data_IF_269749771219
#
_entry.id   IF_269749771219
#
_cell.length_a   1.000
_cell.length_b   1.000
_cell.length_c   1.000
_cell.angle_alpha   90.00
_cell.angle_beta   90.00
_cell.angle_gamma   90.00
#
_symmetry.space_group_name_H-M   'P 1'
#
loop_
_entity.id
_entity.type
_entity.pdbx_description
1 polymer ?
#
# COMPACT_ATOMS: atom_id res chain seq x y z
N UNK A 1 14.40 -19.08 3.78
CA UNK A 1 14.72 -18.42 3.26
C UNK A 1 14.13 -17.16 3.92
N UNK A 2 15.10 -15.66 3.71
CA UNK A 2 15.15 -14.69 4.34
C UNK A 2 14.40 -13.98 3.91
N UNK A 3 13.05 -13.09 4.44
CA UNK A 3 11.85 -12.13 4.22
C UNK A 3 13.30 -10.81 3.39
N UNK A 4 12.83 -10.36 2.41
CA UNK A 4 12.96 -9.08 1.71
C UNK A 4 13.22 -8.37 2.96
N UNK A 5 14.31 -7.74 2.92
CA UNK A 5 14.86 -6.31 3.54
C UNK A 5 14.69 -5.28 2.93
N UNK A 6 14.51 -3.67 3.86
CA UNK A 6 14.80 -2.61 3.40
C UNK A 6 16.02 -2.67 2.43
N UNK A 7 16.05 -2.14 1.58
CA UNK A 7 17.51 -2.38 0.29
C UNK A 7 17.39 -3.41 -0.91
N UNK A 8 16.87 -4.05 -0.24
CA UNK A 8 16.90 -5.54 -1.61
C UNK A 8 16.27 -4.77 -2.95
N UNK A 9 16.68 -5.22 -3.53
CA UNK A 9 16.04 -5.99 -5.16
C UNK A 9 14.51 -6.34 -4.96
N UNK A 10 13.79 -5.27 -6.17
CA UNK A 10 12.20 -6.21 -6.52
C UNK A 10 12.52 -7.77 -6.97
N UNK A 11 11.87 -8.36 -6.37
CA UNK A 11 11.72 -9.82 -7.20
C UNK A 11 10.69 -10.14 -8.00
N UNK A 12 11.00 -10.21 -8.95
CA UNK A 12 10.07 -9.97 -10.37
C UNK A 12 8.97 -11.23 -10.38
N UNK A 13 7.75 -11.25 -10.74
CA UNK A 13 6.73 -12.11 -10.22
C UNK A 13 5.42 -11.74 -11.62
N UNK A 14 5.53 -12.50 -11.63
CA UNK A 14 3.75 -12.03 -13.00
C UNK A 14 2.69 -12.76 -12.29
N UNK A 15 1.46 -12.64 -12.37
CA UNK A 15 0.29 -12.92 -11.47
C UNK A 15 -0.77 -12.47 -12.46
N UNK A 16 -2.20 -13.42 -12.51
CA UNK A 16 -3.30 -13.13 -13.21
C UNK A 16 -4.25 -12.37 -12.14
N UNK A 17 -4.41 -10.93 -12.78
CA UNK A 17 -5.23 -10.23 -11.96
C UNK A 17 -6.71 -10.48 -12.26
N UNK A 18 -7.65 -9.95 -11.28
CA UNK A 18 -9.27 -9.81 -11.29
C UNK A 18 -9.72 -9.28 -13.18
N UNK A 19 -8.89 -8.66 -13.53
CA UNK A 19 -9.64 -7.52 -14.66
C UNK A 19 -9.17 -8.79 -15.89
N UNK A 20 -8.42 -10.49 -15.69
CA UNK A 20 -8.00 -11.25 -16.81
C UNK A 20 -6.91 -10.84 -17.34
N UNK A 21 -6.28 -9.84 -16.96
CA UNK A 21 -4.65 -9.49 -17.76
C UNK A 21 -3.63 -10.01 -16.59
N UNK A 22 -2.50 -10.33 -17.15
CA UNK A 22 -1.04 -10.68 -16.38
C UNK A 22 -0.57 -9.72 -16.23
N UNK A 23 0.11 -9.47 -15.09
CA UNK A 23 0.54 -8.43 -14.35
C UNK A 23 1.89 -8.63 -14.16
N UNK A 24 2.59 -7.73 -14.76
CA UNK A 24 4.05 -8.12 -14.22
C UNK A 24 4.63 -6.72 -13.43
N UNK A 25 5.01 -7.25 -11.99
CA UNK A 25 5.77 -6.23 -11.42
C UNK A 25 6.77 -4.97 -11.81
N UNK A 26 7.63 -5.08 -12.71
CA UNK A 26 9.17 -4.88 -13.33
C UNK A 26 8.17 -4.13 -15.00
N UNK A 27 8.11 -4.72 -15.76
CA UNK A 27 7.61 -4.45 -17.01
C UNK A 27 6.44 -3.52 -17.02
N UNK A 28 5.26 -4.06 -16.00
CA UNK A 28 3.81 -3.43 -16.49
C UNK A 28 3.97 -2.39 -15.44
N UNK A 29 4.83 -1.86 -15.02
CA UNK A 29 4.92 -0.32 -13.73
C UNK A 29 6.46 -0.03 -13.74
N UNK A 30 7.37 -0.44 -14.39
CA UNK A 30 8.50 0.25 -14.94
C UNK A 30 8.90 2.06 -15.33
N UNK A 31 7.49 2.46 -15.71
CA UNK A 31 6.77 3.75 -15.30
C UNK A 31 7.12 4.71 -14.16
N UNK A 32 6.73 3.58 -13.48
CA UNK A 32 5.70 4.45 -11.84
C UNK A 32 7.27 4.75 -11.09
N UNK A 33 7.21 5.42 -10.44
CA UNK A 33 8.20 6.35 -9.65
C UNK A 33 8.23 5.75 -8.28
N UNK A 34 6.97 4.83 -7.49
CA UNK A 34 6.66 4.18 -6.69
C UNK A 34 6.25 3.21 -6.96
N UNK A 35 5.96 1.67 -6.32
CA UNK A 35 5.15 0.78 -6.71
C UNK A 35 5.15 0.51 -4.90
N UNK A 36 3.93 -0.07 -5.03
CA UNK A 36 3.42 -0.14 -3.36
C UNK A 36 2.70 -2.22 -3.30
N UNK A 37 3.44 -3.07 -2.82
CA UNK A 37 2.78 -4.13 -2.87
C UNK A 37 2.03 -4.70 -1.72
N UNK A 38 0.71 -4.73 -1.96
CA UNK A 38 0.16 -5.10 -0.82
C UNK A 38 -0.47 -6.68 -0.63
N UNK A 39 -0.17 -7.32 0.09
CA UNK A 39 -0.63 -8.96 0.83
C UNK A 39 -2.04 -8.38 1.38
N UNK A 40 -2.91 -9.29 0.86
CA UNK A 40 -4.44 -8.61 1.50
C UNK A 40 -5.27 -9.86 0.94
N UNK A 41 -6.31 -10.09 1.61
CA UNK A 41 -7.02 -11.24 1.65
C UNK A 41 -9.20 -10.79 1.51
N UNK A 42 -9.92 -11.63 1.41
CA UNK A 42 -11.39 -10.70 1.16
C UNK A 42 -12.02 -10.85 2.42
N UNK A 43 -11.65 -12.22 3.12
CA UNK A 43 -12.18 -12.53 4.44
C UNK A 43 -12.08 -10.97 5.47
N UNK A 44 -10.86 -11.01 6.11
CA UNK A 44 -10.09 -10.34 6.92
C UNK A 44 -10.87 -9.27 7.24
N UNK A 45 -11.41 -8.89 8.82
CA UNK A 45 -11.70 -7.51 8.62
C UNK A 45 -10.93 -6.51 8.62
N UNK A 46 -10.30 -6.66 8.99
CA UNK A 46 -8.89 -5.42 9.18
C UNK A 46 -8.79 -5.00 7.32
N UNK A 47 -8.18 -5.98 6.46
CA UNK A 47 -8.08 -5.73 5.10
C UNK A 47 -9.92 -4.74 4.72
N UNK A 48 -10.56 -5.47 4.86
CA UNK A 48 -11.80 -4.43 4.78
C UNK A 48 -12.04 -3.05 5.14
N UNK A 49 -11.13 -3.27 6.75
CA UNK A 49 -11.73 -1.57 7.13
C UNK A 49 -10.27 -0.32 6.04
N UNK A 50 -9.57 -1.13 5.46
CA UNK A 50 -8.14 -0.10 5.17
C UNK A 50 -8.72 -0.59 3.10
N UNK A 51 -9.31 -1.05 2.52
CA UNK A 51 -9.85 -1.41 1.22
C UNK A 51 -10.75 0.20 0.60
N UNK A 52 -11.09 1.36 1.54
CA UNK A 52 -11.40 2.30 0.64
C UNK A 52 -10.20 3.50 0.97
N UNK A 53 -9.16 2.95 1.85
CA UNK A 53 -8.46 4.01 2.19
C UNK A 53 -7.18 3.87 1.17
N UNK A 54 -7.29 2.17 0.28
CA UNK A 54 -6.93 1.83 -0.49
C UNK A 54 -6.66 2.69 -1.77
N UNK A 55 -8.09 2.42 -2.02
CA UNK A 55 -8.96 2.99 -3.20
C UNK A 55 -8.26 4.77 -3.18
N UNK A 56 -8.44 5.35 -2.08
CA UNK A 56 -8.32 6.73 -1.88
C UNK A 56 -6.87 7.17 -2.38
N UNK A 57 -6.15 6.53 -1.53
CA UNK A 57 -4.65 6.28 -1.82
C UNK A 57 -3.88 6.25 -3.03
N UNK A 58 -4.55 5.12 -3.84
CA UNK A 58 -4.21 4.76 -4.78
C UNK A 58 -4.85 6.48 -6.03
N UNK A 59 -5.95 6.55 -5.67
CA UNK A 59 -6.21 7.72 -6.62
C UNK A 59 -5.47 9.46 -6.23
N UNK A 60 -5.51 9.56 -5.24
CA UNK A 60 -4.79 10.97 -4.83
C UNK A 60 -3.07 10.53 -4.99
N UNK A 61 -2.55 9.57 -5.94
CA UNK A 61 -1.44 9.64 -5.96
C UNK A 61 -0.66 8.80 -7.21
N UNK A 62 -1.70 8.16 -8.36
CA UNK A 62 -1.82 7.68 -9.11
C UNK A 62 -0.56 9.07 -10.14
N UNK A 63 -1.17 10.45 -10.04
CA UNK A 63 -0.73 11.12 -11.06
C UNK A 63 0.83 11.60 -10.78
N UNK A 64 0.95 10.77 -9.53
CA UNK A 64 2.71 11.52 -9.30
C UNK A 64 3.37 10.37 -8.62
N UNK A 65 2.81 9.34 -9.93
CA UNK A 65 3.70 8.04 -10.54
C UNK A 65 3.73 6.70 -9.37
N UNK A 66 2.75 6.80 -8.50
CA UNK A 66 2.37 5.81 -7.21
C UNK A 66 1.38 4.79 -7.79
N UNK A 67 1.81 3.45 -7.55
CA UNK A 67 0.95 2.23 -7.95
C UNK A 67 1.28 1.41 -7.13
N UNK A 68 -0.16 0.97 -6.78
CA UNK A 68 -0.49 -0.19 -5.24
C UNK A 68 -1.01 -1.11 -6.79
N UNK A 69 -0.39 -2.35 -5.98
CA UNK A 69 -0.36 -3.80 -6.50
C UNK A 69 -0.53 -4.52 -5.37
N UNK A 70 -1.85 -5.18 -5.34
CA UNK A 70 -2.59 -6.07 -3.80
C UNK A 70 -2.76 -7.45 -4.53
N UNK A 71 -2.17 -8.14 -3.56
CA UNK A 71 -2.60 -9.90 -3.82
C UNK A 71 -3.15 -10.54 -2.71
N UNK A 72 -3.52 -11.25 -3.30
CA UNK A 72 -4.00 -12.49 -2.19
C UNK A 72 -3.32 -13.47 -2.88
N UNK A 73 -2.45 -14.20 -1.73
CA UNK A 73 -2.31 -15.89 -1.62
C UNK A 73 -2.82 -16.32 -0.36
N UNK A 74 -3.90 -16.34 0.07
CA UNK A 74 -4.75 -17.39 0.87
C UNK A 74 -5.58 -18.72 0.05
N UNK A 75 -5.12 -19.42 0.97
CA UNK A 75 -5.50 -21.08 0.92
C UNK A 75 -7.09 -20.72 0.65
N UNK A 76 -8.07 -21.35 -0.58
CA UNK A 76 -9.16 -20.87 -0.78
C UNK A 76 -10.03 -22.10 -0.43
N UNK A 77 -9.41 -23.01 -0.29
CA UNK A 77 -10.02 -24.18 0.58
C UNK A 77 -10.38 -23.80 1.63
N UNK A 78 -9.52 -23.55 2.40
CA UNK A 78 -9.85 -23.33 3.91
C UNK A 78 -10.52 -21.68 4.17
N UNK A 79 -10.64 -20.99 3.33
CA UNK A 79 -11.47 -19.59 3.07
C UNK A 79 -11.57 -19.21 1.81
N UNK A 80 -13.24 -19.89 1.24
CA UNK A 80 -13.68 -19.96 0.14
C UNK A 80 -13.72 -18.25 -0.53
N UNK A 81 -14.49 -16.99 0.65
CA UNK A 81 -14.22 -16.23 0.36
C UNK A 81 -12.85 -15.58 -0.41
N UNK A 82 -11.62 -15.85 -0.09
CA UNK A 82 -10.46 -15.88 -0.81
C UNK A 82 -10.30 -16.39 -2.32
N UNK A 83 -11.62 -17.14 -2.77
CA UNK A 83 -11.00 -17.44 -4.31
C UNK A 83 -11.35 -16.64 -5.23
N UNK A 84 -10.62 -16.81 -6.44
CA UNK A 84 -10.28 -16.13 -7.52
C UNK A 84 -11.71 -15.11 -8.00
N UNK A 85 -13.01 -16.19 -7.98
CA UNK A 85 -14.71 -15.76 -8.41
C UNK A 85 -14.79 -14.49 -6.80
N UNK A 86 -14.63 -14.61 -5.88
CA UNK A 86 -15.33 -13.93 -5.19
C UNK A 86 -14.42 -12.64 -5.02
N UNK A 87 -12.87 -12.76 -5.15
CA UNK A 87 -12.21 -11.60 -5.83
C UNK A 87 -12.32 -10.42 -6.77
N UNK A 88 -13.31 -11.08 -7.94
CA UNK A 88 -13.56 -10.31 -9.09
C UNK A 88 -14.68 -9.69 -8.22
N UNK A 89 -15.62 -10.62 -7.43
CA UNK A 89 -16.85 -9.77 -6.90
C UNK A 89 -16.40 -8.57 -5.79
N UNK A 90 -15.46 -8.69 -5.04
CA UNK A 90 -14.87 -8.35 -4.24
C UNK A 90 -14.51 -6.38 -5.04
N UNK A 91 -13.25 -6.84 -6.09
CA UNK A 91 -12.91 -5.25 -6.74
C UNK A 91 -14.36 -5.00 -7.29
N UNK A 92 -15.13 -5.59 -7.99
CA UNK A 92 -16.30 -4.37 -8.51
C UNK A 92 -16.38 -4.00 -7.83
N UNK A 93 -17.47 -4.28 -6.14
CA UNK A 93 -18.30 -4.08 -5.21
C UNK A 93 -17.33 -2.70 -5.08
N UNK A 94 -16.05 -3.02 -4.68
CA UNK A 94 -15.33 -1.56 -4.23
C UNK A 94 -14.51 -0.74 -5.20
N UNK A 95 -14.77 -1.15 -6.64
CA UNK A 95 -14.58 -0.28 -7.80
C UNK A 95 -12.90 0.05 -7.02
N UNK A 96 -12.35 -1.60 -7.32
CA UNK A 96 -10.42 -0.95 -7.00
C UNK A 96 -10.15 -0.23 -7.97
N UNK A 97 -9.10 0.96 -8.41
CA UNK A 97 -8.57 1.48 -9.02
C UNK A 97 -7.18 1.10 -9.08
N UNK A 98 -6.35 -0.09 -8.84
CA UNK A 98 -5.52 -1.06 -8.97
C UNK A 98 -5.52 -1.94 -9.52
N UNK A 99 -4.77 -3.00 -9.69
CA UNK A 99 -4.22 -4.32 -9.95
C UNK A 99 -4.91 -5.21 -8.47
N UNK A 100 -5.97 -6.22 -8.61
CA UNK A 100 -5.64 -7.16 -7.26
C UNK A 100 -5.60 -8.60 -8.34
N UNK A 101 -4.32 -9.34 -7.78
CA UNK A 101 -3.93 -10.22 -8.42
C UNK A 101 -3.81 -11.34 -7.49
N UNK A 102 -3.93 -12.69 -8.56
CA UNK A 102 -4.04 -13.66 -7.39
C UNK A 102 -2.82 -14.31 -7.70
N UNK A 103 -2.28 -15.18 -6.10
CA UNK A 103 -1.15 -15.48 -6.16
C UNK A 103 -1.19 -17.80 -5.60
N UNK A 104 -1.91 -18.29 -6.32
CA UNK A 104 -2.15 -19.33 -6.31
C UNK A 104 -1.16 -20.56 -5.49
N UNK A 105 -0.05 -20.26 -5.90
CA UNK A 105 1.24 -20.83 -5.72
C UNK A 105 1.53 -20.75 -4.13
N UNK A 106 1.20 -19.36 -3.61
CA UNK A 106 1.83 -18.51 -2.82
C UNK A 106 3.42 -18.52 -2.62
N UNK A 107 4.00 -18.52 -3.63
CA UNK A 107 5.51 -17.98 -4.06
C UNK A 107 5.45 -17.05 -3.33
N UNK A 108 4.80 -15.75 -4.19
CA UNK A 108 5.21 -14.54 -3.98
C UNK A 108 5.20 -14.51 -2.79
N UNK A 109 4.00 -14.02 -1.60
CA UNK A 109 3.92 -14.29 -0.43
C UNK A 109 5.04 -14.64 -0.08
N UNK A 110 5.85 -15.79 0.04
CA UNK A 110 6.68 -16.52 0.45
C UNK A 110 7.89 -16.04 -0.26
N UNK A 111 8.08 -15.48 -1.10
CA UNK A 111 9.66 -14.84 -1.54
C UNK A 111 9.73 -13.70 -0.77
N UNK A 112 8.31 -12.80 -0.81
CA UNK A 112 8.50 -11.50 -0.22
C UNK A 112 8.19 -11.25 1.56
N UNK A 113 8.33 -12.44 2.08
CA UNK A 113 8.21 -12.75 3.46
C UNK A 113 7.00 -12.03 3.74
N UNK A 114 5.82 -12.41 3.44
CA UNK A 114 4.57 -11.49 3.82
C UNK A 114 4.05 -12.73 4.51
N UNK A 115 3.65 -12.23 5.76
CA UNK A 115 3.49 -12.85 7.09
C UNK A 115 1.64 -12.63 7.21
N UNK A 116 1.18 -11.47 6.99
CA UNK A 116 0.13 -11.16 7.81
C UNK A 116 -0.59 -10.21 6.45
N UNK A 117 -2.36 -9.92 6.90
CA UNK A 117 -2.75 -9.17 5.31
C UNK A 117 -3.83 -8.18 6.73
N UNK A 118 -3.47 -6.97 6.39
CA UNK A 118 -2.68 -6.48 5.32
C UNK A 118 -1.26 -5.93 5.18
N UNK A 119 -0.05 -6.47 4.57
CA UNK A 119 1.10 -6.26 4.92
C UNK A 119 1.46 -5.40 3.44
N UNK A 120 2.05 -4.11 4.05
CA UNK A 120 2.38 -3.16 2.56
C UNK A 120 3.97 -3.12 2.60
N UNK A 121 4.04 -2.97 1.22
CA UNK A 121 5.43 -3.54 1.33
C UNK A 121 5.73 -2.28 0.17
N UNK A 122 6.06 -1.11 0.61
CA UNK A 122 6.40 0.55 -0.68
C UNK A 122 7.89 -0.65 -1.53
N UNK A 123 7.81 0.10 -2.87
CA UNK A 123 8.79 -0.27 -3.55
C UNK A 123 9.72 0.63 -4.61
N UNK A 124 10.94 1.17 -4.24
CA UNK A 124 11.00 2.02 -4.73
C UNK A 124 12.23 1.73 -5.72
N UNK A 125 11.84 1.47 -7.15
CA UNK A 125 12.72 1.77 -8.29
C UNK A 125 14.03 2.32 -7.84
N UNK A 126 15.00 1.01 -8.26
CA UNK A 126 16.45 1.86 -8.08
C UNK A 126 16.51 3.35 -8.79
N UNK A 127 17.03 4.82 -8.30
CA UNK A 127 17.33 5.80 -9.09
C UNK A 127 18.44 4.84 -9.97
N UNK A 128 18.87 5.29 -10.79
CA UNK A 128 20.56 5.00 -12.15
C UNK A 128 21.41 5.04 -10.40
N UNK A 129 21.30 5.74 -9.46
CA UNK A 129 21.96 5.48 -8.51
C UNK A 129 21.45 5.32 -6.94
N UNK A 130 20.77 4.95 -6.95
CA UNK A 130 20.16 4.55 -5.39
C UNK A 130 19.37 3.01 -5.44
N UNK A 131 19.61 2.37 -4.09
CA UNK A 131 19.03 1.07 -3.93
C UNK A 131 17.71 1.40 -3.39
N UNK A 132 16.64 0.01 -3.20
CA UNK A 132 15.26 0.26 -2.99
C UNK A 132 14.61 0.29 -1.63
N UNK A 133 14.11 1.10 -1.46
CA UNK A 133 13.44 1.16 0.19
C UNK A 133 12.06 0.84 0.62
N UNK A 134 12.12 -0.09 1.53
CA UNK A 134 10.27 -0.58 1.80
C UNK A 134 10.44 -0.34 2.96
N UNK A 135 8.65 0.10 2.94
CA UNK A 135 8.23 0.71 4.14
C UNK A 135 7.02 -0.03 4.67
N UNK A 136 7.27 -0.58 5.73
CA UNK A 136 6.28 -1.55 6.39
C UNK A 136 5.39 -0.73 7.34
N UNK A 137 3.97 -0.53 7.13
CA UNK A 137 3.07 0.15 8.04
C UNK A 137 1.79 -1.16 8.45
N UNK A 138 2.51 -0.93 9.89
CA UNK A 138 1.44 -1.95 10.84
C UNK A 138 0.92 -1.21 11.70
N UNK A 139 -0.14 -1.62 12.19
CA UNK A 139 -1.48 -1.11 12.85
C UNK A 139 -0.97 -0.07 14.26
N UNK A 140 0.56 -0.76 14.60
CA UNK A 140 1.04 0.16 15.97
C UNK A 140 2.19 0.80 15.50
N UNK A 141 3.00 0.90 14.78
CA UNK A 141 3.79 1.53 14.65
C UNK A 141 3.84 3.10 13.83
N UNK A 142 4.51 4.19 13.95
CA UNK A 142 4.32 5.00 12.89
C UNK A 142 5.62 4.55 11.76
N UNK A 143 5.40 5.24 10.38
CA UNK A 143 6.77 5.18 9.83
C UNK A 143 7.78 5.17 10.02
N UNK A 144 8.63 4.16 9.97
CA UNK A 144 9.86 4.75 10.29
C UNK A 144 10.85 4.32 9.00
N UNK A 145 11.74 5.48 8.60
CA UNK A 145 12.74 5.74 7.47
C UNK A 145 14.30 5.32 8.12
N UNK A 146 14.63 4.44 7.34
CA UNK A 146 16.28 4.16 7.79
C UNK A 146 16.86 4.48 6.08
N UNK A 147 17.68 5.66 6.34
CA UNK A 147 18.38 6.04 5.57
C UNK A 147 19.71 5.17 5.10
N UNK A 148 19.75 4.91 3.63
CA UNK A 148 20.85 4.36 3.20
C UNK A 148 22.05 5.45 3.35
N UNK A 149 23.65 4.63 3.51
CA UNK A 149 24.43 5.59 3.49
C UNK A 149 24.70 5.82 2.18
N UNK A 150 24.56 6.89 1.40
CA UNK A 150 24.68 7.38 0.20
C UNK A 150 25.52 8.84 0.00
N UNK A 151 26.71 9.65 -0.25
CA UNK A 151 27.35 10.64 0.15
C UNK A 151 26.67 12.13 -0.57
N UNK A 152 25.28 11.54 -0.80
CA UNK A 152 24.16 13.01 -0.79
C UNK A 152 23.65 13.04 0.44
N UNK A 153 22.44 13.84 0.83
CA UNK A 153 21.92 13.79 1.67
C UNK A 153 20.59 13.68 1.33
N UNK A 154 20.09 12.66 1.54
CA UNK A 154 18.14 11.94 0.95
C UNK A 154 17.60 12.86 0.70
N UNK A 155 17.84 14.10 1.69
CA UNK A 155 16.49 15.48 1.46
C UNK A 155 16.92 15.99 0.48
N UNK A 156 17.72 15.90 0.19
CA UNK A 156 18.17 16.59 -1.42
C UNK A 156 17.56 16.18 -2.79
N UNK A 157 17.80 14.27 -2.67
CA UNK A 157 16.91 13.54 -4.16
C UNK A 157 15.67 13.89 -3.71
N UNK A 158 15.27 13.64 -2.88
CA UNK A 158 13.64 13.68 -2.17
C UNK A 158 12.65 14.86 -2.45
N UNK A 159 13.45 16.11 -2.82
CA UNK A 159 12.87 17.23 -2.63
C UNK A 159 12.58 17.87 -4.55
N UNK A 160 13.58 16.73 -4.80
CA UNK A 160 13.67 17.20 -6.50
C UNK A 160 12.60 16.70 -7.06
N UNK A 161 11.81 15.70 -6.76
CA UNK A 161 11.16 15.28 -7.57
C UNK A 161 9.63 14.75 -7.29
N UNK A 162 9.26 14.63 -5.86
CA UNK A 162 7.63 15.17 -5.63
C UNK A 162 7.16 16.00 -5.47
N UNK A 163 6.03 16.72 -5.80
CA UNK A 163 5.27 18.10 -6.09
C UNK A 163 5.22 17.93 -4.43
N UNK A 164 5.65 18.93 -3.46
CA UNK A 164 5.18 18.92 -2.32
C UNK A 164 3.95 18.18 -1.55
N UNK A 165 3.93 17.35 -0.66
CA UNK A 165 3.20 16.57 -0.05
C UNK A 165 2.41 17.94 0.89
N UNK A 166 1.34 18.24 1.05
CA UNK A 166 0.53 19.11 1.69
C UNK A 166 0.55 18.13 3.05
N UNK A 167 1.18 19.08 4.00
CA UNK A 167 1.59 18.70 5.38
C UNK A 167 -0.18 18.83 5.80
N UNK A 168 -0.60 17.08 5.81
CA UNK A 168 -1.90 17.11 6.82
C UNK A 168 -1.88 18.19 8.08
N UNK A 169 -2.84 19.04 7.66
CA UNK A 169 -3.23 19.78 8.84
C UNK A 169 -4.11 18.80 10.26
N UNK A 170 -3.88 18.34 11.32
CA UNK A 170 -4.58 18.17 12.39
C UNK A 170 -5.60 18.91 12.15
N UNK A 171 -6.82 19.26 12.00
CA UNK A 171 -8.16 19.56 12.05
C UNK A 171 -8.02 19.33 13.59
N UNK A 172 -7.86 20.38 14.28
CA UNK A 172 -8.30 20.42 15.79
C UNK A 172 -9.58 20.89 16.20
N UNK A 173 -9.92 19.32 16.61
CA UNK A 173 -11.50 19.54 17.51
C UNK A 173 -11.28 20.67 18.52
N UNK A 174 -12.46 21.37 18.28
CA UNK A 174 -12.55 22.98 19.16
C UNK A 174 -13.66 21.62 19.94
N UNK A 175 -12.67 21.64 20.99
CA UNK A 175 -14.06 21.46 22.32
C UNK A 175 -14.44 22.59 22.73
N UNK A 176 -15.99 22.83 22.19
CA UNK A 176 -16.89 23.65 22.48
C UNK A 176 -17.21 23.69 24.15
N UNK A 177 -16.69 24.83 24.95
CA UNK A 177 -16.44 24.89 26.05
C UNK A 177 -18.12 25.86 26.49
N UNK A 178 -18.94 24.95 27.51
CA UNK A 178 -19.87 25.51 27.79
C UNK A 178 -20.09 27.15 28.41
N UNK A 179 -20.38 27.76 27.48
CA UNK A 179 -21.04 29.51 27.83
C UNK A 179 -22.36 29.25 28.65
N UNK A 180 -22.36 29.65 30.01
CA UNK A 180 -23.27 29.88 31.07
C UNK A 180 -24.52 30.96 30.22
N UNK A 181 -25.71 30.36 30.68
CA UNK A 181 -26.89 30.86 30.47
C UNK A 181 -27.47 31.94 31.85
N UNK A 182 -26.79 33.28 31.49
CA UNK A 182 -27.71 34.33 32.13
C UNK A 182 -29.12 34.36 31.81
N UNK A 183 -29.92 34.14 32.81
CA UNK A 183 -31.43 34.82 32.36
C UNK A 183 -31.20 36.74 33.27
N UNK A 184 -32.19 36.85 32.44
CA UNK A 184 -32.66 38.54 32.35
C UNK A 184 -33.87 37.76 33.94
N UNK A 185 -33.76 38.87 34.96
CA UNK A 185 -34.58 39.03 35.67
C UNK A 185 -36.12 39.27 35.63
N UNK A 186 -36.87 38.92 36.99
CA UNK A 186 -38.01 39.77 37.46
C UNK A 186 -37.91 39.16 38.26
#
# INVERSE_FOLDING_TARGET
MTALKIGDSLQPFVLPGVDGEQHDIIAGYGDKAVRVVVFSCNHCPYVRAWEDRMVQTQADYADRGVQFVVISSNDTMRYPADSFEKMKERATEKQFNFPYLYDETQEVARTYGAERTPEFLCLIPPAPCATTARLTTTTKTPMRYSTPTCAMPLTQCWRARLPQLPRLRRSAVRSSGSRGIRQPGD
#
